data_IF_359412627033
#
_entry.id   IF_359412627033
#
_cell.length_a   1.000
_cell.length_b   1.000
_cell.length_c   1.000
_cell.angle_alpha   90.00
_cell.angle_beta   90.00
_cell.angle_gamma   90.00
#
_symmetry.space_group_name_H-M   'P 1'
#
loop_
_entity.id
_entity.type
_entity.pdbx_description
1 polymer ?
#
# COMPACT_ATOMS: atom_id res chain seq x y z
N UNK A 1 28.89 -57.09 63.28
CA UNK A 1 29.94 -56.09 63.80
C UNK A 1 29.26 -55.45 64.81
N UNK A 2 29.01 -54.72 66.21
CA UNK A 2 28.90 -53.51 66.01
C UNK A 2 29.95 -53.15 66.93
N UNK A 3 31.64 -52.28 66.53
CA UNK A 3 31.91 -51.71 67.27
C UNK A 3 31.29 -50.17 66.79
N UNK A 4 30.83 -49.34 67.37
CA UNK A 4 30.28 -48.06 67.15
C UNK A 4 30.86 -47.08 68.42
N UNK A 5 32.28 -46.28 68.20
CA UNK A 5 32.27 -45.49 69.39
C UNK A 5 30.85 -44.77 69.85
N UNK A 6 30.61 -44.27 71.46
CA UNK A 6 29.38 -43.71 71.41
C UNK A 6 29.67 -42.22 70.77
N UNK A 7 28.26 -42.21 70.05
CA UNK A 7 27.78 -41.02 69.06
C UNK A 7 27.89 -40.98 67.37
N UNK A 8 28.54 -42.18 67.45
CA UNK A 8 28.34 -42.67 65.66
C UNK A 8 27.35 -43.60 65.08
N UNK A 9 27.18 -43.90 63.76
CA UNK A 9 25.99 -44.76 63.31
C UNK A 9 26.49 -45.67 62.99
N UNK A 10 25.92 -47.00 63.96
CA UNK A 10 26.42 -48.24 63.97
C UNK A 10 26.69 -49.17 62.25
N UNK A 11 27.20 -49.67 62.22
CA UNK A 11 27.02 -50.71 60.97
C UNK A 11 26.80 -52.17 61.23
N UNK A 12 25.52 -52.40 60.66
CA UNK A 12 25.24 -53.45 60.90
C UNK A 12 24.50 -54.25 59.18
N UNK A 13 24.91 -55.84 60.12
CA UNK A 13 23.54 -56.72 58.69
C UNK A 13 23.07 -57.86 59.35
N UNK A 14 21.73 -57.27 59.47
CA UNK A 14 20.40 -58.34 59.39
C UNK A 14 19.96 -58.93 58.84
N UNK A 15 18.72 -59.52 58.64
CA UNK A 15 18.03 -59.97 58.23
C UNK A 15 17.45 -59.17 57.52
N UNK A 16 17.38 -57.58 58.00
CA UNK A 16 16.43 -57.15 57.36
C UNK A 16 17.22 -55.91 56.35
N UNK A 17 18.48 -56.53 56.47
CA UNK A 17 19.33 -55.76 55.11
C UNK A 17 20.89 -54.94 55.57
N UNK A 18 21.75 -54.02 55.01
CA UNK A 18 22.78 -54.03 55.26
C UNK A 18 22.64 -52.52 56.06
N UNK A 19 23.40 -51.62 56.80
CA UNK A 19 23.30 -50.17 56.74
C UNK A 19 25.25 -50.04 57.30
N UNK A 20 25.32 -49.35 56.54
CA UNK A 20 26.96 -48.65 55.89
C UNK A 20 27.39 -47.31 57.27
N UNK A 21 26.42 -47.26 58.02
CA UNK A 21 26.53 -46.63 59.43
C UNK A 21 27.47 -44.79 58.69
N UNK A 22 26.81 -44.16 57.54
CA UNK A 22 26.88 -43.27 57.09
C UNK A 22 28.47 -43.33 56.36
N UNK A 23 29.09 -44.20 56.04
CA UNK A 23 30.66 -44.48 55.42
C UNK A 23 30.17 -44.83 54.35
N UNK A 24 31.43 -44.28 53.32
CA UNK A 24 31.25 -44.84 51.92
C UNK A 24 31.96 -46.63 51.83
N UNK A 25 31.06 -46.76 50.84
CA UNK A 25 31.46 -48.63 50.91
C UNK A 25 32.43 -48.50 49.06
N UNK A 26 33.74 -48.88 49.59
CA UNK A 26 35.08 -48.47 48.87
C UNK A 26 34.74 -49.70 48.36
N UNK A 27 35.75 -50.10 47.00
CA UNK A 27 36.07 -51.57 46.43
C UNK A 27 34.61 -52.22 45.71
N UNK A 28 33.69 -51.29 45.53
CA UNK A 28 32.39 -51.78 44.53
C UNK A 28 33.10 -51.90 43.39
N UNK A 29 32.86 -52.74 41.94
CA UNK A 29 33.49 -53.49 41.09
C UNK A 29 32.25 -52.99 40.42
N UNK A 30 32.30 -52.54 39.19
CA UNK A 30 31.05 -51.88 38.65
C UNK A 30 29.92 -53.31 37.89
N UNK A 31 28.84 -52.77 38.34
CA UNK A 31 27.52 -53.95 38.85
C UNK A 31 27.23 -53.87 37.66
N UNK A 32 26.87 -55.22 36.77
CA UNK A 32 26.86 -56.03 35.73
C UNK A 32 25.34 -56.76 35.43
N UNK A 33 24.38 -57.05 36.70
CA UNK A 33 23.76 -57.45 36.55
C UNK A 33 22.26 -56.24 36.97
N UNK A 34 21.01 -56.18 36.74
CA UNK A 34 19.96 -55.78 37.56
C UNK A 34 19.93 -55.19 38.60
N UNK A 35 20.48 -56.17 39.86
CA UNK A 35 20.40 -56.20 40.99
C UNK A 35 22.04 -55.61 41.54
N UNK A 36 22.47 -55.72 41.11
CA UNK A 36 24.28 -55.14 41.39
C UNK A 36 24.14 -53.57 41.75
N UNK A 37 25.05 -53.58 43.17
CA UNK A 37 25.51 -52.27 43.63
C UNK A 37 26.24 -50.94 42.37
N UNK A 38 25.66 -50.36 42.08
CA UNK A 38 26.33 -49.12 41.00
C UNK A 38 27.72 -48.57 41.96
N UNK A 39 28.69 -48.21 41.40
CA UNK A 39 29.38 -47.53 41.67
C UNK A 39 29.80 -46.09 41.54
N UNK A 40 30.39 -45.09 41.68
CA UNK A 40 30.15 -43.58 40.90
C UNK A 40 30.89 -43.59 39.88
N UNK A 41 31.47 -44.45 39.19
CA UNK A 41 32.40 -44.37 37.77
C UNK A 41 31.09 -44.59 36.86
N UNK A 42 30.31 -45.66 36.97
CA UNK A 42 29.20 -45.82 36.12
C UNK A 42 27.93 -45.13 36.35
N UNK A 43 27.71 -44.67 36.97
CA UNK A 43 26.60 -42.81 37.49
C UNK A 43 27.23 -41.92 36.76
N UNK A 44 28.46 -41.44 36.50
CA UNK A 44 29.48 -40.28 35.75
C UNK A 44 29.26 -40.64 34.31
N UNK A 45 29.82 -42.21 34.07
CA UNK A 45 29.82 -42.31 32.51
C UNK A 45 29.00 -42.33 31.86
N UNK A 46 27.27 -43.23 32.75
CA UNK A 46 26.07 -42.89 31.88
C UNK A 46 25.32 -41.37 31.78
N UNK A 47 25.91 -40.59 32.89
CA UNK A 47 25.39 -39.29 32.65
C UNK A 47 26.30 -38.44 31.92
N UNK A 48 27.09 -38.79 31.70
CA UNK A 48 28.25 -37.89 30.91
C UNK A 48 28.68 -38.20 29.63
N UNK A 49 28.21 -39.63 29.18
CA UNK A 49 28.29 -40.28 27.47
C UNK A 49 26.60 -39.81 27.21
N UNK A 50 25.84 -39.47 27.76
CA UNK A 50 24.46 -38.93 27.22
C UNK A 50 24.95 -37.31 26.64
N UNK A 51 24.35 -37.17 25.53
CA UNK A 51 24.72 -35.97 24.47
C UNK A 51 23.20 -35.74 23.96
N UNK A 52 23.12 -34.47 23.66
CA UNK A 52 22.38 -33.42 23.40
C UNK A 52 22.35 -32.59 22.28
N UNK A 53 21.47 -33.10 20.95
CA UNK A 53 21.92 -32.03 19.58
C UNK A 53 20.59 -31.35 19.58
N UNK A 54 20.99 -30.54 18.68
CA UNK A 54 19.51 -29.64 18.24
C UNK A 54 19.15 -29.88 16.67
N UNK A 55 18.52 -30.15 16.11
CA UNK A 55 18.21 -29.89 14.68
C UNK A 55 17.61 -28.59 13.85
N UNK A 56 17.94 -28.24 13.06
CA UNK A 56 16.97 -26.82 12.43
C UNK A 56 16.64 -27.10 10.84
N UNK A 57 16.26 -25.96 10.24
CA UNK A 57 16.11 -26.52 8.78
C UNK A 57 17.20 -26.99 7.82
N UNK A 58 16.64 -27.60 6.66
CA UNK A 58 18.07 -28.35 6.02
C UNK A 58 18.53 -29.45 6.38
N UNK A 59 18.08 -29.88 7.24
CA UNK A 59 18.74 -31.00 7.95
C UNK A 59 19.85 -30.33 8.65
N UNK A 60 19.98 -29.69 9.07
CA UNK A 60 21.39 -28.74 10.11
C UNK A 60 21.53 -29.17 11.16
N UNK A 61 22.33 -29.24 12.16
CA UNK A 61 22.60 -29.79 13.25
C UNK A 61 23.45 -29.09 13.93
N UNK A 62 23.67 -28.89 15.28
CA UNK A 62 24.36 -28.30 16.37
C UNK A 62 25.77 -29.03 16.84
N UNK A 63 26.51 -28.84 17.52
CA UNK A 63 27.61 -30.05 17.50
C UNK A 63 27.07 -31.10 18.85
N UNK A 64 27.15 -31.93 19.57
CA UNK A 64 26.91 -32.55 20.62
C UNK A 64 27.12 -31.83 21.78
N UNK A 65 26.29 -31.62 22.55
CA UNK A 65 26.67 -31.43 24.09
C UNK A 65 26.59 -32.71 25.13
N UNK A 66 27.29 -32.75 25.80
CA UNK A 66 27.31 -33.50 26.74
C UNK A 66 26.85 -33.07 28.06
N UNK A 67 25.44 -33.70 28.74
CA UNK A 67 24.61 -33.17 29.70
C UNK A 67 25.78 -33.05 30.84
N UNK A 68 26.72 -33.77 31.30
CA UNK A 68 27.93 -33.29 32.43
C UNK A 68 28.69 -32.16 32.30
N UNK A 69 27.96 -31.41 31.40
CA UNK A 69 29.02 -29.81 30.99
C UNK A 69 29.43 -29.12 32.71
N UNK A 70 30.32 -28.42 32.89
CA UNK A 70 30.69 -27.92 33.76
C UNK A 70 30.17 -26.22 33.86
N UNK A 71 29.56 -25.99 34.74
CA UNK A 71 28.65 -24.47 34.61
C UNK A 71 27.35 -24.80 34.16
N UNK A 72 26.69 -25.78 33.55
CA UNK A 72 25.40 -26.65 33.16
C UNK A 72 25.50 -26.06 31.57
N UNK A 73 24.51 -26.90 30.95
CA UNK A 73 24.09 -26.49 29.41
C UNK A 73 23.30 -25.16 29.29
N UNK A 74 24.07 -24.14 28.41
CA UNK A 74 22.89 -23.30 27.68
C UNK A 74 22.84 -23.37 26.47
N UNK A 75 21.52 -23.30 26.23
CA UNK A 75 20.84 -23.29 24.84
C UNK A 75 20.83 -21.65 24.31
N UNK A 76 21.27 -21.47 23.14
CA UNK A 76 21.06 -20.20 22.64
C UNK A 76 20.41 -20.37 21.13
N UNK A 77 18.89 -19.80 21.13
CA UNK A 77 18.37 -19.38 20.11
C UNK A 77 18.87 -18.50 19.33
N UNK A 78 19.66 -18.42 17.95
CA UNK A 78 20.05 -17.04 17.21
C UNK A 78 18.73 -16.62 16.52
N UNK A 79 18.77 -15.36 16.31
CA UNK A 79 17.95 -14.89 15.29
C UNK A 79 19.04 -14.38 14.23
N UNK A 80 17.97 -14.48 13.28
CA UNK A 80 18.68 -14.02 11.61
C UNK A 80 18.02 -13.70 11.09
N UNK A 81 18.41 -12.49 9.70
CA UNK A 81 17.30 -12.33 8.69
C UNK A 81 16.20 -11.57 8.99
N UNK A 82 16.00 -10.78 9.70
CA UNK A 82 14.52 -10.11 10.26
C UNK A 82 14.03 -10.76 11.89
N UNK A 83 14.66 -11.45 12.06
CA UNK A 83 14.32 -12.50 13.52
C UNK A 83 15.01 -12.06 14.87
N UNK A 84 14.64 -11.60 15.59
CA UNK A 84 15.47 -11.59 16.60
C UNK A 84 14.67 -12.59 18.55
N UNK A 85 15.90 -12.75 19.16
CA UNK A 85 15.57 -13.28 20.11
C UNK A 85 15.98 -13.08 21.69
N UNK A 86 15.00 -13.25 22.59
CA UNK A 86 14.88 -12.21 24.17
C UNK A 86 15.08 -13.94 24.95
N UNK A 87 15.66 -13.70 25.91
CA UNK A 87 15.26 -14.62 27.09
C UNK A 87 15.25 -14.21 28.58
N UNK A 88 13.91 -14.45 28.89
CA UNK A 88 13.94 -13.93 30.46
C UNK A 88 12.98 -14.88 31.34
N UNK A 89 13.66 -15.08 32.57
CA UNK A 89 12.55 -15.79 33.61
C UNK A 89 12.70 -17.27 32.91
N UNK A 90 11.73 -17.59 32.47
CA UNK A 90 11.24 -19.31 31.91
C UNK A 90 11.09 -19.31 30.44
N UNK A 91 11.35 -18.53 29.73
CA UNK A 91 10.45 -18.14 28.28
C UNK A 91 11.91 -17.28 27.82
N UNK A 92 11.35 -18.09 26.28
CA UNK A 92 12.55 -17.29 25.32
C UNK A 92 11.60 -17.15 23.97
N UNK A 93 11.49 -15.82 23.86
CA UNK A 93 10.81 -15.57 22.85
C UNK A 93 11.48 -15.02 21.48
N UNK A 94 10.56 -15.46 20.16
CA UNK A 94 11.35 -15.31 19.14
C UNK A 94 10.24 -14.23 18.56
N UNK A 95 10.47 -12.88 17.37
CA UNK A 95 9.99 -11.98 16.79
C UNK A 95 10.81 -11.69 15.65
N UNK A 96 9.80 -11.32 14.93
CA UNK A 96 10.07 -10.19 13.69
C UNK A 96 10.98 -9.27 14.72
N UNK A 97 12.51 -8.71 13.91
CA UNK A 97 13.17 -7.12 14.59
C UNK A 97 12.39 -6.35 13.76
N UNK A 98 12.41 -4.72 14.43
CA UNK A 98 11.88 -3.91 14.37
C UNK A 98 11.69 -3.16 13.26
N UNK A 99 12.47 -3.15 12.45
CA UNK A 99 13.06 -2.72 11.12
C UNK A 99 12.13 -3.82 10.12
N UNK A 100 11.96 -5.20 10.13
CA UNK A 100 11.37 -5.82 9.16
C UNK A 100 10.10 -5.97 9.58
N UNK A 101 9.66 -5.61 11.08
CA UNK A 101 8.06 -5.51 11.03
C UNK A 101 7.82 -3.92 10.53
N UNK A 102 8.49 -2.90 11.15
CA UNK A 102 8.19 -1.68 10.76
C UNK A 102 8.05 -1.90 8.93
N UNK A 103 8.90 -2.79 7.77
CA UNK A 103 8.53 -2.63 6.60
C UNK A 103 7.48 -3.51 6.28
N UNK A 104 7.12 -4.54 7.15
CA UNK A 104 5.79 -5.12 6.81
C UNK A 104 4.34 -4.29 7.28
N UNK A 105 4.67 -3.49 8.59
CA UNK A 105 3.38 -2.80 8.90
C UNK A 105 3.07 -1.88 7.91
N UNK A 106 4.27 -1.20 6.95
CA UNK A 106 3.81 -0.08 6.10
C UNK A 106 3.72 -0.75 4.80
N UNK A 107 3.72 -2.11 4.35
CA UNK A 107 3.63 -2.81 3.08
C UNK A 107 2.55 -2.31 2.49
N UNK A 108 2.01 -1.83 1.11
CA UNK A 108 0.61 -1.57 0.77
C UNK A 108 0.18 -3.24 0.21
N UNK A 109 -1.36 -3.26 1.01
CA UNK A 109 -2.22 -4.31 0.89
C UNK A 109 -2.23 -4.40 -1.06
N UNK A 110 -3.01 -5.84 -1.44
CA UNK A 110 -3.50 -5.67 -2.26
C UNK A 110 -4.81 -4.60 -3.39
N UNK A 111 -5.22 -3.80 -2.28
CA UNK A 111 -6.40 -2.77 -2.82
C UNK A 111 -5.96 -1.73 -2.03
N UNK A 112 -4.84 -1.28 -2.52
CA UNK A 112 -3.98 -0.08 -1.24
C UNK A 112 -4.84 0.54 -0.31
N UNK A 113 -5.80 -0.21 0.87
CA UNK A 113 -6.32 0.16 1.58
C UNK A 113 -5.97 0.83 2.58
N UNK A 114 -4.56 0.20 2.59
CA UNK A 114 -3.79 0.86 4.44
C UNK A 114 -2.83 1.91 3.31
N UNK A 115 -2.99 2.76 2.74
CA UNK A 115 -2.23 3.61 2.08
C UNK A 115 -2.61 4.93 2.85
N UNK A 116 -1.42 5.80 3.67
CA UNK A 116 -2.02 6.99 4.19
C UNK A 116 -2.33 7.86 3.09
N UNK A 117 -3.33 8.63 3.74
CA UNK A 117 -3.46 10.35 2.71
C UNK A 117 -2.16 10.36 1.87
N UNK A 118 -0.77 10.87 2.38
CA UNK A 118 0.18 10.84 1.79
C UNK A 118 0.13 9.85 0.42
N UNK A 119 0.40 8.39 0.88
CA UNK A 119 0.65 7.53 0.10
C UNK A 119 -0.58 7.85 -1.33
N UNK A 120 -1.94 8.27 -0.52
CA UNK A 120 -3.15 8.88 -1.39
C UNK A 120 -2.88 9.65 -1.89
N UNK A 121 -2.37 11.00 -1.79
CA UNK A 121 -1.80 11.80 -2.94
C UNK A 121 -0.44 11.50 -3.66
N UNK A 122 0.48 10.94 -3.53
CA UNK A 122 1.77 9.98 -4.31
C UNK A 122 0.96 9.50 -5.71
N UNK A 123 -0.08 8.79 -5.39
CA UNK A 123 -0.82 8.63 -6.52
C UNK A 123 -1.56 9.15 -7.50
N UNK A 124 -2.09 10.16 -6.45
CA UNK A 124 -3.15 11.26 -7.20
C UNK A 124 -2.29 11.96 -8.18
N UNK A 125 -1.34 12.30 -7.45
CA UNK A 125 -0.31 13.53 -8.43
C UNK A 125 0.71 12.77 -9.27
N UNK A 126 1.04 11.38 -8.85
CA UNK A 126 1.42 10.81 -10.39
C UNK A 126 0.55 10.55 -11.32
N UNK A 127 -0.73 10.64 -11.67
CA UNK A 127 -1.91 10.25 -12.54
C UNK A 127 -2.30 11.86 -12.94
N UNK A 128 -1.22 12.71 -12.60
CA UNK A 128 -1.18 13.88 -13.27
C UNK A 128 -1.27 14.24 -14.43
N UNK A 129 -1.64 15.10 -15.09
CA UNK A 129 -1.41 15.56 -16.90
C UNK A 129 -1.65 17.06 -16.61
N UNK A 130 -0.81 17.36 -17.67
CA UNK A 130 -0.80 19.00 -18.26
C UNK A 130 -2.15 19.44 -19.32
N UNK A 131 -2.52 20.29 -18.86
CA UNK A 131 -3.73 21.63 -19.55
C UNK A 131 -3.17 22.72 -19.90
N UNK A 132 -3.21 22.74 -21.79
CA UNK A 132 -2.42 24.25 -21.74
C UNK A 132 -3.77 24.90 -22.87
N UNK A 133 -4.11 25.99 -23.14
CA UNK A 133 -4.42 26.56 -24.18
C UNK A 133 -3.52 27.06 -24.80
N UNK A 134 -3.65 27.48 -25.84
CA UNK A 134 -2.67 28.08 -27.06
C UNK A 134 -0.83 28.30 -26.56
N UNK A 135 -0.97 29.47 -26.58
CA UNK A 135 0.86 29.77 -25.76
C UNK A 135 0.34 30.26 -24.36
N UNK A 136 -0.73 29.87 -23.68
CA UNK A 136 -0.48 29.72 -22.12
C UNK A 136 0.31 28.94 -21.13
N UNK A 137 0.72 29.48 -20.05
CA UNK A 137 1.45 28.60 -19.67
C UNK A 137 0.66 27.41 -19.00
N UNK A 138 1.21 25.95 -19.45
CA UNK A 138 0.99 25.04 -18.32
C UNK A 138 0.40 24.62 -17.45
N UNK A 139 -0.88 23.95 -16.82
CA UNK A 139 -1.16 24.32 -15.76
C UNK A 139 -1.33 22.45 -15.46
N UNK A 140 -1.18 21.81 -14.02
CA UNK A 140 -1.17 20.75 -13.31
C UNK A 140 -2.73 20.35 -13.16
N UNK A 141 -2.93 19.47 -14.06
CA UNK A 141 -4.54 18.67 -13.54
C UNK A 141 -4.32 17.61 -12.51
N UNK A 142 -4.67 17.49 -11.42
CA UNK A 142 -4.23 16.56 -10.35
C UNK A 142 -5.50 15.66 -10.34
N UNK A 143 -5.53 14.29 -9.72
CA UNK A 143 -6.32 13.32 -9.39
C UNK A 143 -7.22 14.72 -8.64
N UNK A 144 -8.76 14.69 -8.81
CA UNK A 144 -9.67 15.53 -7.90
C UNK A 144 -9.86 16.73 -8.46
N UNK A 145 -9.00 17.22 -9.47
CA UNK A 145 -9.39 18.58 -9.71
C UNK A 145 -10.71 18.74 -10.96
N UNK A 146 -11.11 19.68 -11.11
CA UNK A 146 -12.31 20.02 -12.27
C UNK A 146 -11.50 20.60 -13.52
N UNK A 147 -11.94 20.06 -14.92
CA UNK A 147 -11.61 20.97 -15.52
C UNK A 147 -13.06 21.59 -16.46
N UNK A 148 -13.00 22.41 -16.21
CA UNK A 148 -14.64 23.38 -16.76
C UNK A 148 -14.08 24.11 -18.34
N UNK A 149 -14.80 23.45 -19.26
CA UNK A 149 -15.33 23.98 -20.20
C UNK A 149 -16.52 24.76 -20.83
N UNK A 150 -16.33 26.19 -20.55
CA UNK A 150 -17.38 27.39 -20.84
C UNK A 150 -18.02 27.46 -22.47
N UNK A 151 -19.02 28.02 -22.41
CA UNK A 151 -19.86 28.53 -23.88
C UNK A 151 -18.87 29.87 -23.77
N UNK A 152 -18.14 29.70 -25.32
CA UNK A 152 -17.90 31.26 -26.24
C UNK A 152 -19.12 32.17 -26.52
N UNK A 153 -18.33 33.23 -27.57
CA UNK A 153 -19.15 34.07 -27.88
C UNK A 153 -19.08 32.80 -29.36
N UNK A 154 -20.42 31.97 -29.38
CA UNK A 154 -20.91 31.74 -31.07
C UNK A 154 -19.86 30.13 -30.72
N UNK A 155 -19.49 29.79 -29.54
CA UNK A 155 -19.48 28.28 -29.31
C UNK A 155 -20.37 27.91 -28.28
N UNK A 156 -20.72 26.86 -28.02
CA UNK A 156 -21.80 26.19 -27.73
C UNK A 156 -20.99 24.45 -27.09
N UNK A 157 -21.18 24.18 -25.80
CA UNK A 157 -20.07 23.06 -25.47
C UNK A 157 -21.11 22.52 -24.58
N UNK A 158 -21.30 21.43 -24.61
CA UNK A 158 -22.47 20.29 -24.28
C UNK A 158 -21.38 19.14 -23.74
N UNK A 159 -21.85 18.17 -23.02
CA UNK A 159 -21.76 17.28 -22.25
C UNK A 159 -22.86 15.80 -21.88
N UNK A 160 -22.04 14.57 -22.58
CA UNK A 160 -22.60 13.80 -21.69
C UNK A 160 -21.42 12.40 -21.35
N UNK A 161 -21.65 12.25 -20.58
CA UNK A 161 -20.41 11.51 -19.81
C UNK A 161 -19.25 12.06 -19.54
N UNK A 162 -18.58 11.48 -21.06
CA UNK A 162 -17.21 11.24 -20.97
C UNK A 162 -17.22 11.82 -22.59
N UNK A 163 -18.12 12.41 -23.13
CA UNK A 163 -17.94 12.89 -24.58
C UNK A 163 -18.17 14.52 -24.56
N UNK A 164 -17.64 14.96 -25.12
CA UNK A 164 -17.89 16.56 -25.21
C UNK A 164 -18.33 16.91 -26.38
N UNK A 165 -19.62 17.45 -26.88
CA UNK A 165 -19.53 18.24 -27.94
C UNK A 165 -19.81 19.47 -28.10
N UNK A 166 -18.67 19.96 -29.03
CA UNK A 166 -18.48 21.98 -29.25
C UNK A 166 -19.27 21.93 -30.88
N UNK A 167 -19.76 22.78 -30.71
CA UNK A 167 -20.88 23.74 -31.69
C UNK A 167 -20.70 25.13 -32.09
N UNK A 168 -21.02 25.09 -33.04
CA UNK A 168 -21.45 26.85 -33.38
C UNK A 168 -22.74 27.06 -32.77
N UNK A 169 -22.61 28.07 -32.43
CA UNK A 169 -24.10 28.59 -31.47
C UNK A 169 -24.28 29.66 -32.72
N UNK A 170 -25.15 29.33 -33.52
CA UNK A 170 -25.85 29.95 -35.08
C UNK A 170 -26.54 31.10 -34.36
N UNK A 171 -27.24 31.02 -33.30
CA UNK A 171 -28.48 31.73 -32.39
C UNK A 171 -27.81 33.73 -32.13
N UNK A 172 -26.06 32.82 -31.18
CA UNK A 172 -25.12 34.08 -30.93
C UNK A 172 -24.78 34.28 -32.36
N UNK A 173 -24.24 33.66 -33.30
CA UNK A 173 -23.48 34.06 -34.10
C UNK A 173 -23.93 34.98 -34.91
N UNK A 174 -25.40 34.80 -35.21
CA UNK A 174 -26.22 35.93 -36.29
C UNK A 174 -26.65 37.02 -35.66
N UNK A 175 -27.06 37.05 -34.27
CA UNK A 175 -27.04 38.33 -33.50
C UNK A 175 -25.80 39.25 -33.65
N UNK A 176 -24.55 38.34 -33.08
CA UNK A 176 -23.33 39.18 -32.76
C UNK A 176 -23.08 39.29 -34.56
N UNK A 177 -23.25 39.12 -35.38
CA UNK A 177 -22.06 39.63 -36.66
C UNK A 177 -22.90 40.71 -37.70
N UNK A 178 -22.39 41.58 -37.69
CA UNK A 178 -23.31 42.51 -39.13
C UNK A 178 -22.71 42.50 -40.11
N UNK A 179 -23.93 42.44 -41.57
CA UNK A 179 -23.98 43.45 -42.41
C UNK A 179 -23.12 44.56 -42.69
N UNK A 180 -22.64 44.75 -43.24
CA UNK A 180 -22.28 46.03 -43.91
C UNK A 180 -23.02 46.60 -45.11
N UNK A 181 -23.54 47.66 -45.40
CA UNK A 181 -24.07 47.88 -47.09
C UNK A 181 -23.82 49.50 -46.92
N UNK A 182 -24.18 49.95 -48.07
CA UNK A 182 -24.49 51.22 -49.03
C UNK A 182 -25.75 51.35 -50.19
N UNK A 183 -25.96 52.45 -49.90
CA UNK A 183 -26.25 52.36 -51.31
C UNK A 183 -25.58 53.41 -52.10
N UNK A 184 -25.07 53.49 -53.51
CA UNK A 184 -24.57 54.16 -54.33
C UNK A 184 -23.08 54.26 -53.81
N UNK A 185 -22.28 53.29 -52.69
CA UNK A 185 -20.94 54.12 -52.19
C UNK A 185 -20.98 55.03 -50.72
N UNK A 186 -21.65 55.02 -50.25
CA UNK A 186 -22.15 56.28 -49.39
C UNK A 186 -21.17 56.14 -48.26
N UNK A 187 -20.73 56.76 -47.66
CA UNK A 187 -19.76 56.96 -46.47
C UNK A 187 -20.74 57.91 -45.09
N UNK A 188 -21.13 57.13 -44.12
CA UNK A 188 -20.52 55.80 -43.46
C UNK A 188 -21.41 54.38 -44.14
N UNK A 189 -20.92 53.01 -43.62
CA UNK A 189 -21.69 52.61 -44.37
C UNK A 189 -22.59 51.92 -43.23
N UNK A 190 -23.82 51.63 -43.58
CA UNK A 190 -24.93 51.52 -42.72
C UNK A 190 -24.69 49.87 -42.63
N UNK A 191 -25.36 49.61 -41.14
CA UNK A 191 -25.22 48.32 -40.75
C UNK A 191 -26.62 47.47 -40.12
N UNK A 192 -26.42 45.86 -40.56
CA UNK A 192 -27.38 44.97 -39.54
C UNK A 192 -27.43 43.71 -39.73
N UNK A 193 -27.36 43.34 -38.36
CA UNK A 193 -27.19 41.96 -37.56
C UNK A 193 -27.68 40.64 -38.74
N UNK A 194 -27.08 39.61 -39.01
CA UNK A 194 -27.30 38.69 -39.73
C UNK A 194 -28.89 38.13 -39.43
N UNK A 195 -29.01 38.33 -37.81
CA UNK A 195 -30.24 37.92 -37.25
C UNK A 195 -31.76 38.60 -37.83
N UNK A 196 -31.69 40.24 -37.77
CA UNK A 196 -32.51 41.09 -37.97
C UNK A 196 -32.57 41.03 -39.57
N UNK A 197 -31.53 40.84 -40.63
CA UNK A 197 -31.56 41.02 -42.20
C UNK A 197 -31.57 42.14 -42.38
N UNK A 198 -31.80 42.12 -44.04
CA UNK A 198 -32.03 43.53 -44.56
C UNK A 198 -33.85 43.39 -44.25
N UNK A 199 -33.90 44.64 -44.86
CA UNK A 199 -35.63 45.16 -44.96
C UNK A 199 -35.94 45.91 -45.85
N UNK A 200 -36.36 45.57 -46.63
CA UNK A 200 -36.46 46.53 -48.04
C UNK A 200 -37.94 46.81 -47.80
N UNK A 201 -38.11 48.23 -48.19
CA UNK A 201 -39.03 49.03 -47.34
C UNK A 201 -40.28 49.99 -48.68
N UNK A 202 -41.11 50.10 -48.65
CA UNK A 202 -41.57 50.59 -49.73
C UNK A 202 -40.88 52.08 -50.22
N UNK A 203 -40.84 52.65 -50.72
CA UNK A 203 -40.56 54.21 -51.34
C UNK A 203 -41.38 55.15 -51.70
N UNK A 204 -41.52 56.20 -51.55
CA UNK A 204 -42.35 56.75 -52.38
C UNK A 204 -43.11 56.33 -53.27
N UNK A 205 -42.39 56.24 -54.52
CA UNK A 205 -43.36 55.66 -56.23
C UNK A 205 -43.39 54.19 -56.45
N UNK A 206 -42.16 53.30 -55.09
CA UNK A 206 -42.28 52.33 -55.58
C UNK A 206 -42.61 51.02 -54.50
N UNK A 207 -43.23 49.86 -54.89
CA UNK A 207 -43.40 48.88 -53.77
C UNK A 207 -42.53 47.93 -53.79
N UNK A 208 -41.85 47.51 -52.60
CA UNK A 208 -40.72 46.43 -52.02
C UNK A 208 -41.53 45.24 -52.30
N UNK A 209 -40.88 44.08 -52.86
CA UNK A 209 -41.74 43.07 -52.54
C UNK A 209 -39.95 42.40 -52.63
N UNK A 210 -40.17 40.39 -51.54
CA UNK A 210 -38.73 39.41 -51.95
C UNK A 210 -39.69 37.83 -51.75
N UNK A 211 -38.82 37.32 -52.35
CA UNK A 211 -39.46 36.01 -52.99
C UNK A 211 -38.24 34.95 -52.51
N UNK A 212 -38.55 33.67 -52.43
CA UNK A 212 -37.32 32.79 -52.15
C UNK A 212 -35.97 33.01 -52.82
N UNK A 213 -34.79 32.84 -51.95
CA UNK A 213 -33.20 32.71 -52.46
C UNK A 213 -32.78 33.98 -52.95
N UNK A 214 -33.18 34.86 -51.70
CA UNK A 214 -32.85 36.44 -51.42
C UNK A 214 -33.64 37.59 -53.20
N UNK A 215 -34.58 37.00 -54.00
CA UNK A 215 -35.04 37.94 -55.18
C UNK A 215 -35.65 38.85 -54.77
N UNK A 216 -35.28 40.09 -55.02
CA UNK A 216 -35.98 41.13 -54.36
C UNK A 216 -36.21 41.88 -55.58
N UNK A 217 -37.79 42.23 -55.53
CA UNK A 217 -38.68 43.22 -56.79
C UNK A 217 -38.66 45.00 -55.94
N UNK A 218 -38.53 45.71 -57.32
CA UNK A 218 -39.23 47.15 -56.68
C UNK A 218 -40.20 47.27 -58.03
N UNK A 219 -41.71 47.35 -58.06
CA UNK A 219 -42.50 47.69 -58.87
C UNK A 219 -43.55 48.90 -58.60
N UNK A 220 -43.24 50.07 -59.95
CA UNK A 220 -43.87 50.80 -59.88
C UNK A 220 -45.12 51.42 -59.37
N UNK A 221 -45.14 51.97 -58.33
CA UNK A 221 -46.85 52.27 -58.04
C UNK A 221 -47.44 53.43 -58.81
N UNK A 222 -48.39 52.43 -59.30
CA UNK A 222 -49.47 53.11 -60.19
C UNK A 222 -50.79 53.89 -59.45
N UNK A 223 -51.16 54.60 -60.15
CA UNK A 223 -52.26 55.39 -59.47
C UNK A 223 -53.53 54.47 -60.73
N UNK A 224 -54.48 54.12 -59.69
CA UNK A 224 -55.51 53.68 -60.59
C UNK A 224 -56.80 55.00 -60.44
#
# INVERSE_FOLDING_TARGET
>A
VTPAAPGAAPISVTKDGINAGNKTITNVAPGVNGTDAVNKNQLDQKIGDNTIKLGGDNSTVTTAQNLSQNGGLQFNIKGANGIETSAAGTDVTVKLDTATKAKIDNAADKNLSNLTPAGTNVIKDTAAWKVKANNNTAETVKGGDEVVFKDGAGVKITQSGKEFTISADTTKISQGTKLSYTANGDAPKQEVTLADGLNFTDGNLTTASVSPNGVVKYDVKTTT
#
